data_IF_857715674219
#
_entry.id   IF_857715674219
#
_cell.length_a   1.000
_cell.length_b   1.000
_cell.length_c   1.000
_cell.angle_alpha   90.00
_cell.angle_beta   90.00
_cell.angle_gamma   90.00
#
_symmetry.space_group_name_H-M   'P 1'
#
loop_
_entity.id
_entity.type
_entity.pdbx_description
1 polymer ?
#
# COMPACT_ATOMS: atom_id res chain seq x y z
N UNK A 1 17.51 9.12 -77.20
CA UNK A 1 16.09 8.53 -76.29
C UNK A 1 16.75 8.62 -74.97
N UNK A 2 16.57 9.48 -73.59
CA UNK A 2 16.72 8.92 -72.28
C UNK A 2 15.58 8.34 -71.67
N UNK A 3 15.52 6.93 -71.65
CA UNK A 3 14.73 6.32 -70.45
C UNK A 3 14.69 7.52 -69.07
N UNK A 4 13.88 7.51 -68.46
CA UNK A 4 14.07 8.02 -66.71
C UNK A 4 13.71 7.04 -66.02
N UNK A 5 14.53 6.78 -65.13
CA UNK A 5 15.16 5.39 -63.78
C UNK A 5 13.48 5.90 -62.86
N UNK A 6 12.66 5.05 -63.04
CA UNK A 6 11.76 5.19 -62.10
C UNK A 6 11.95 4.15 -60.89
N UNK A 7 12.36 5.28 -59.62
CA UNK A 7 12.93 5.24 -58.29
C UNK A 7 11.47 4.50 -57.35
N UNK A 8 11.14 3.08 -57.56
CA UNK A 8 10.22 2.87 -56.33
C UNK A 8 10.41 2.88 -54.69
N UNK A 9 10.05 3.73 -54.22
CA UNK A 9 10.29 3.85 -52.86
C UNK A 9 9.37 2.66 -52.20
N UNK A 10 9.68 1.80 -51.75
CA UNK A 10 9.03 0.52 -51.12
C UNK A 10 8.98 1.43 -49.75
N UNK A 11 8.23 2.29 -49.38
CA UNK A 11 7.99 2.57 -47.54
C UNK A 11 7.64 0.97 -46.93
N UNK A 12 8.82 0.17 -46.41
CA UNK A 12 8.26 -0.60 -45.19
C UNK A 12 7.10 -0.02 -43.88
N UNK A 13 5.92 -0.16 -44.11
CA UNK A 13 5.53 0.32 -42.88
C UNK A 13 5.52 -0.76 -41.68
N UNK A 14 6.43 -0.50 -41.08
CA UNK A 14 6.62 -1.24 -40.04
C UNK A 14 5.57 -1.15 -39.39
N UNK A 15 4.19 -2.07 -39.12
CA UNK A 15 3.65 -2.15 -38.02
C UNK A 15 4.02 -2.80 -37.01
N UNK A 16 4.48 -2.59 -36.13
CA UNK A 16 4.66 -2.71 -34.88
C UNK A 16 3.31 -2.89 -34.30
N UNK A 17 3.20 -4.35 -34.53
CA UNK A 17 2.67 -5.15 -33.44
C UNK A 17 2.89 -4.85 -31.91
N UNK A 18 2.36 -4.06 -31.55
CA UNK A 18 2.55 -3.85 -30.07
C UNK A 18 2.00 -5.63 -29.68
N UNK A 19 2.66 -6.20 -29.00
CA UNK A 19 2.29 -7.51 -28.08
C UNK A 19 1.62 -6.90 -27.43
N UNK A 20 0.66 -7.05 -27.06
CA UNK A 20 -0.45 -6.38 -25.74
C UNK A 20 0.04 -7.00 -24.82
N UNK A 21 0.38 -7.03 -23.78
CA UNK A 21 0.80 -7.32 -22.35
C UNK A 21 -0.31 -8.50 -21.53
N UNK A 22 -0.45 -8.96 -21.70
CA UNK A 22 -1.45 -10.25 -21.53
C UNK A 22 -1.03 -10.52 -19.59
N UNK A 23 0.31 -10.41 -19.28
CA UNK A 23 1.12 -10.04 -17.62
C UNK A 23 -0.43 -10.07 -16.61
N UNK A 24 -0.82 -10.74 -15.77
CA UNK A 24 -1.52 -10.37 -14.74
C UNK A 24 -1.32 -8.77 -13.84
N UNK A 25 -0.08 -8.95 -13.97
CA UNK A 25 0.65 -7.60 -12.98
C UNK A 25 0.70 -6.37 -14.09
N UNK A 26 1.04 -5.22 -13.36
CA UNK A 26 1.69 -4.08 -13.83
C UNK A 26 1.93 -3.19 -12.93
N UNK A 27 3.25 -2.23 -13.11
CA UNK A 27 3.64 -1.05 -12.47
C UNK A 27 2.69 -0.20 -12.25
N UNK A 28 2.09 0.60 -11.87
CA UNK A 28 0.90 1.84 -11.68
C UNK A 28 1.96 2.95 -12.15
N UNK A 29 1.33 4.10 -12.42
CA UNK A 29 2.01 4.91 -12.70
C UNK A 29 3.07 6.05 -11.94
N UNK A 30 2.63 5.58 -10.54
CA UNK A 30 3.71 5.98 -9.77
C UNK A 30 4.83 5.58 -9.35
N UNK A 31 5.25 4.48 -10.30
CA UNK A 31 6.28 3.80 -10.33
C UNK A 31 6.74 3.26 -9.42
N UNK A 32 5.66 2.85 -8.36
CA UNK A 32 5.47 1.57 -7.17
C UNK A 32 4.99 0.52 -6.89
N UNK A 33 3.89 1.09 -6.89
CA UNK A 33 2.50 0.17 -7.10
C UNK A 33 2.36 -0.59 -7.54
N UNK A 34 2.36 -1.98 -7.47
CA UNK A 34 2.19 -3.47 -8.55
C UNK A 34 0.42 -3.29 -8.42
N UNK A 35 0.17 -3.51 -9.07
CA UNK A 35 -1.63 -3.61 -9.39
C UNK A 35 -1.74 -4.95 -10.39
N UNK A 36 -3.05 -5.60 -10.13
CA UNK A 36 -3.55 -6.78 -10.80
C UNK A 36 -4.16 -5.96 -11.69
N UNK A 37 -4.84 -7.11 -13.29
CA UNK A 37 -5.34 -6.23 -14.18
C UNK A 37 -6.80 -6.80 -13.53
N UNK A 38 -8.01 -6.12 -14.19
CA UNK A 38 -9.27 -6.54 -13.91
C UNK A 38 -10.10 -8.02 -14.09
N UNK A 39 -9.36 -8.83 -14.87
CA UNK A 39 -9.61 -10.83 -14.69
C UNK A 39 -8.98 -11.38 -14.04
N UNK A 40 -7.96 -10.63 -12.90
CA UNK A 40 -7.20 -11.17 -12.12
C UNK A 40 -7.75 -11.86 -10.97
N UNK A 41 -7.48 -13.09 -10.55
CA UNK A 41 -8.35 -13.88 -9.44
C UNK A 41 -7.73 -14.40 -8.37
N UNK A 42 -8.09 -14.47 -7.40
CA UNK A 42 -7.12 -14.59 -5.92
C UNK A 42 -6.37 -15.57 -6.46
N UNK A 43 -5.10 -15.95 -6.49
CA UNK A 43 -4.09 -17.27 -6.27
C UNK A 43 -3.50 -16.76 -7.72
N UNK A 44 -4.10 -16.01 -8.67
CA UNK A 44 -3.21 -15.67 -9.85
C UNK A 44 -1.85 -15.75 -9.84
N UNK A 45 -1.11 -16.20 -10.54
CA UNK A 45 0.43 -16.32 -10.39
C UNK A 45 1.05 -15.50 -11.61
N UNK A 46 2.26 -14.67 -11.56
CA UNK A 46 2.23 -13.73 -13.24
C UNK A 46 3.66 -13.36 -12.55
N UNK A 47 5.07 -13.09 -13.27
CA UNK A 47 6.50 -12.58 -13.62
C UNK A 47 6.60 -11.42 -13.76
N UNK A 48 6.83 -10.32 -12.81
CA UNK A 48 6.80 -8.94 -13.46
C UNK A 48 8.28 -8.75 -13.08
N UNK A 49 9.03 -8.53 -14.09
CA UNK A 49 10.81 -8.03 -14.05
C UNK A 49 11.55 -8.52 -13.16
N UNK A 50 11.11 -10.45 -13.62
CA UNK A 50 11.80 -11.02 -12.94
C UNK A 50 11.64 -11.97 -11.82
N UNK A 51 10.80 -11.35 -11.07
CA UNK A 51 10.07 -11.95 -9.53
C UNK A 51 8.62 -12.34 -9.72
N UNK A 52 8.45 -13.49 -9.52
CA UNK A 52 6.79 -13.75 -9.62
C UNK A 52 6.13 -13.59 -8.22
N UNK A 53 4.97 -12.61 -8.51
CA UNK A 53 3.74 -12.51 -7.53
C UNK A 53 2.69 -13.20 -7.69
N UNK A 54 2.06 -13.33 -6.80
CA UNK A 54 0.62 -14.01 -6.58
C UNK A 54 -0.52 -12.43 -6.09
N UNK A 55 -1.58 -12.48 -6.63
CA UNK A 55 -2.87 -11.79 -6.18
C UNK A 55 -3.58 -12.76 -4.79
N UNK A 56 -3.73 -11.46 -4.44
CA UNK A 56 -4.16 -12.52 -2.75
C UNK A 56 -5.45 -11.61 -2.29
N UNK A 57 -6.77 -11.71 -1.67
CA UNK A 57 -7.13 -11.42 -1.07
C UNK A 57 -6.79 -10.94 0.31
N UNK A 58 -7.84 -10.63 1.22
CA UNK A 58 -7.57 -10.28 2.38
C UNK A 58 -7.12 -11.45 3.46
N UNK A 59 -8.08 -12.31 3.26
CA UNK A 59 -7.59 -13.72 4.22
C UNK A 59 -6.45 -14.40 3.56
N UNK A 60 -5.80 -14.37 2.47
CA UNK A 60 -5.06 -15.32 1.77
C UNK A 60 -3.48 -14.27 2.40
N UNK A 61 -3.74 -12.79 2.20
CA UNK A 61 -2.85 -12.33 2.59
C UNK A 61 -2.29 -12.12 4.45
N UNK A 62 -3.30 -12.74 5.27
CA UNK A 62 -3.81 -13.15 6.60
C UNK A 62 -2.71 -13.92 6.60
N UNK A 63 -2.69 -15.12 5.89
CA UNK A 63 -2.75 -16.42 5.90
C UNK A 63 -1.08 -16.87 5.99
N UNK A 64 -0.51 -15.93 4.64
CA UNK A 64 1.23 -15.50 4.14
C UNK A 64 1.57 -14.61 5.45
N UNK A 65 0.96 -13.42 6.11
CA UNK A 65 1.74 -12.81 7.15
C UNK A 65 1.85 -13.94 8.18
N UNK A 66 1.01 -14.58 8.57
CA UNK A 66 0.69 -15.55 9.74
C UNK A 66 1.44 -16.49 9.83
N UNK A 67 2.32 -17.33 8.43
CA UNK A 67 2.67 -18.26 8.31
C UNK A 67 4.20 -17.70 7.74
N UNK A 68 4.61 -16.53 8.13
CA UNK A 68 6.32 -16.57 7.60
C UNK A 68 6.30 -16.01 6.21
N UNK A 69 4.70 -16.33 5.34
CA UNK A 69 5.67 -16.53 3.85
C UNK A 69 5.74 -15.16 3.50
N UNK A 70 6.55 -14.92 2.45
CA UNK A 70 6.84 -13.58 1.88
C UNK A 70 5.51 -13.08 1.08
N UNK A 71 5.33 -12.08 2.25
CA UNK A 71 4.02 -11.25 1.47
C UNK A 71 4.40 -9.81 0.67
N UNK A 72 5.90 -9.28 0.81
CA UNK A 72 6.25 -8.81 -0.38
C UNK A 72 6.21 -9.06 -1.93
N UNK A 73 6.24 -10.03 -2.17
CA UNK A 73 5.51 -11.05 -3.14
C UNK A 73 3.98 -11.13 -3.38
N UNK A 74 3.40 -10.45 -2.51
CA UNK A 74 1.49 -9.76 -2.38
C UNK A 74 1.56 -8.94 -3.63
N UNK A 75 0.62 -9.30 -4.52
CA UNK A 75 -0.57 -8.34 -5.31
C UNK A 75 -1.24 -8.17 -4.63
N UNK A 76 -2.25 -7.29 -3.95
CA UNK A 76 -2.98 -6.74 -2.78
C UNK A 76 -3.60 -6.14 -3.77
N UNK A 77 -3.90 -5.95 -4.89
CA UNK A 77 -5.75 -5.11 -5.35
C UNK A 77 -7.16 -5.43 -4.94
N UNK A 78 -6.93 -6.76 -4.52
CA UNK A 78 -7.90 -7.70 -4.36
C UNK A 78 -8.09 -7.56 -2.75
N UNK A 79 -7.42 -6.72 -2.13
CA UNK A 79 -7.54 -6.57 -0.87
C UNK A 79 -8.38 -5.40 -0.58
N UNK A 80 -9.93 -5.49 0.31
CA UNK A 80 -10.88 -4.67 0.37
C UNK A 80 -10.52 -4.56 2.19
N UNK A 81 -9.61 -5.18 3.30
CA UNK A 81 -10.02 -4.62 4.54
C UNK A 81 -8.80 -5.27 4.96
N UNK A 82 -8.19 -4.13 5.51
CA UNK A 82 -6.99 -4.73 6.32
C UNK A 82 -7.28 -4.94 8.33
N UNK A 83 -7.12 -6.17 8.50
CA UNK A 83 -7.31 -6.46 9.77
C UNK A 83 -5.93 -6.74 10.48
N UNK A 84 -6.19 -6.37 11.78
CA UNK A 84 -4.55 -6.88 12.68
C UNK A 84 -3.42 -8.10 12.11
N UNK A 85 -2.87 -7.73 11.44
CA UNK A 85 -1.96 -8.46 10.71
C UNK A 85 -0.71 -8.91 11.18
N UNK A 86 -0.39 -8.68 11.98
CA UNK A 86 1.42 -8.76 12.82
C UNK A 86 1.11 -9.54 14.01
N UNK A 87 -0.31 -9.15 15.20
CA UNK A 87 -0.38 -9.75 16.06
C UNK A 87 -0.16 -11.41 15.61
N UNK A 88 0.13 -11.93 16.38
CA UNK A 88 -0.07 -13.33 16.95
C UNK A 88 -1.06 -13.66 17.91
N UNK A 89 -3.16 -13.91 17.35
CA UNK A 89 -3.92 -13.66 17.55
C UNK A 89 -3.66 -14.43 19.11
N UNK A 90 -2.47 -15.24 18.98
CA UNK A 90 -2.22 -16.16 20.76
C UNK A 90 -1.66 -15.08 22.05
N UNK A 91 -1.14 -14.08 21.32
CA UNK A 91 -0.37 -13.29 22.03
C UNK A 91 -1.72 -12.34 22.66
N UNK A 92 -2.62 -12.15 22.53
CA UNK A 92 -3.56 -11.31 23.04
C UNK A 92 -4.21 -11.91 24.01
N UNK A 93 -5.05 -13.19 23.68
CA UNK A 93 -5.59 -13.90 24.32
C UNK A 93 -4.75 -13.83 26.29
N UNK A 94 -3.33 -13.58 25.66
CA UNK A 94 -2.72 -14.37 26.88
C UNK A 94 -1.79 -13.07 27.97
N UNK A 95 -2.52 -11.85 27.63
CA UNK A 95 -1.80 -10.83 28.61
C UNK A 95 -0.41 -10.64 28.39
N UNK A 96 0.62 -11.14 27.37
CA UNK A 96 1.47 -11.27 27.01
C UNK A 96 2.13 -9.63 26.29
N UNK A 97 3.05 -9.21 27.16
CA UNK A 97 3.65 -7.95 26.55
C UNK A 97 4.10 -8.14 24.96
N UNK A 98 3.49 -7.34 23.88
CA UNK A 98 4.28 -7.51 22.84
C UNK A 98 5.85 -6.88 22.35
N UNK A 99 6.50 -7.58 22.05
CA UNK A 99 7.84 -6.97 21.26
C UNK A 99 7.01 -6.02 20.32
N UNK A 100 7.72 -5.00 20.27
CA UNK A 100 7.49 -4.17 18.64
C UNK A 100 8.52 -4.71 17.87
N UNK A 101 7.68 -5.36 16.83
CA UNK A 101 8.42 -6.15 15.63
C UNK A 101 8.72 -5.13 14.26
N UNK A 102 9.37 -5.48 13.46
CA UNK A 102 9.39 -4.82 12.40
C UNK A 102 9.30 -5.32 11.30
N UNK A 103 8.43 -4.57 10.37
CA UNK A 103 8.07 -5.04 8.58
C UNK A 103 9.16 -5.89 8.21
N UNK A 104 9.29 -6.72 8.02
CA UNK A 104 10.32 -8.42 7.42
C UNK A 104 10.31 -8.25 6.16
N UNK A 105 8.87 -7.78 4.96
CA UNK A 105 8.90 -8.02 3.78
C UNK A 105 8.35 -6.63 3.05
N UNK A 106 8.79 -6.09 1.93
CA UNK A 106 8.23 -5.02 1.29
C UNK A 106 7.10 -4.87 0.93
N UNK A 107 6.82 -3.82 1.35
CA UNK A 107 5.22 -3.21 1.32
C UNK A 107 4.54 -2.23 0.53
N UNK A 108 6.21 -1.78 0.40
CA UNK A 108 5.58 -0.33 -0.51
C UNK A 108 4.88 -0.75 -2.22
N UNK A 109 5.10 -1.56 -2.64
CA UNK A 109 4.42 -1.74 -3.86
C UNK A 109 3.44 -2.34 -3.63
N UNK A 110 2.49 -2.70 -2.56
CA UNK A 110 0.89 -3.00 -2.37
C UNK A 110 -0.29 -1.60 -3.07
N UNK A 111 -0.65 -2.47 -3.60
CA UNK A 111 -2.09 -1.61 -3.69
C UNK A 111 -2.64 -1.89 -3.29
N UNK A 112 -3.22 -0.20 -2.16
CA UNK A 112 -4.38 -0.36 -1.01
C UNK A 112 -5.31 0.23 -1.52
N UNK A 113 -5.71 1.09 -3.09
CA UNK A 113 -6.68 1.55 -3.58
C UNK A 113 -7.94 0.96 -3.50
N UNK A 114 -8.51 0.25 -3.04
CA UNK A 114 -9.32 -0.71 -2.83
C UNK A 114 -9.43 -0.77 -1.18
N UNK A 115 -8.79 -0.57 -0.15
CA UNK A 115 -8.84 -0.51 1.05
C UNK A 115 -9.88 0.22 2.07
N UNK A 116 -11.09 0.31 1.68
CA UNK A 116 -11.89 0.82 2.81
C UNK A 116 -11.35 1.45 4.25
N UNK A 117 -11.26 -0.09 5.03
CA UNK A 117 -11.11 -0.04 6.52
C UNK A 117 -10.02 -0.60 7.06
N UNK A 118 -9.04 0.51 7.28
CA UNK A 118 -7.99 -0.05 8.17
C UNK A 118 -7.95 -0.11 9.53
N UNK A 119 -8.31 -1.34 9.91
CA UNK A 119 -8.85 -1.88 11.61
C UNK A 119 -7.12 -1.91 11.88
N UNK A 120 -6.14 -1.74 12.56
CA UNK A 120 -5.03 -1.64 13.20
C UNK A 120 -4.41 -2.70 12.81
N UNK A 121 -3.70 -2.89 11.87
CA UNK A 121 -3.32 -3.75 10.84
C UNK A 121 -1.98 -3.94 11.01
N UNK A 122 -1.10 -2.77 11.74
CA UNK A 122 0.43 -2.81 12.29
C UNK A 122 0.35 -2.60 13.42
N UNK A 123 -0.31 -3.28 14.46
CA UNK A 123 -0.39 -3.19 15.97
C UNK A 123 1.09 -3.42 15.91
N UNK A 124 1.61 -2.37 16.99
CA UNK A 124 2.85 -2.82 17.61
C UNK A 124 3.90 -3.16 16.79
N UNK A 125 3.89 -2.27 15.29
CA UNK A 125 4.64 -2.73 14.35
C UNK A 125 5.61 -1.26 13.82
N UNK A 126 6.89 -1.69 13.59
CA UNK A 126 7.37 -0.34 13.31
C UNK A 126 7.59 -0.83 11.71
N UNK A 127 6.96 1.15 11.41
CA UNK A 127 6.99 0.93 9.70
C UNK A 127 8.46 1.75 9.05
N UNK A 128 9.17 1.51 8.63
CA UNK A 128 10.66 1.92 8.18
C UNK A 128 10.43 1.99 6.53
N UNK A 129 9.29 1.85 5.93
CA UNK A 129 9.49 1.34 4.55
C UNK A 129 8.68 3.03 4.01
N UNK A 130 9.39 3.27 3.07
CA UNK A 130 8.18 4.58 2.28
C UNK A 130 6.91 4.05 1.72
N UNK A 131 5.95 4.61 2.30
CA UNK A 131 4.54 4.39 1.75
C UNK A 131 3.67 5.62 1.17
N UNK A 132 5.00 6.73 0.47
CA UNK A 132 4.25 7.66 -0.12
C UNK A 132 3.25 7.19 -1.20
N UNK A 133 3.50 5.66 -1.86
CA UNK A 133 3.19 5.43 -2.68
C UNK A 133 1.67 4.96 -2.48
N UNK A 134 1.06 4.44 -1.47
CA UNK A 134 -0.05 4.50 -1.24
C UNK A 134 -1.23 5.72 -1.31
N UNK A 135 -2.28 5.09 -1.86
CA UNK A 135 -3.52 5.35 -2.56
C UNK A 135 -4.44 5.24 -1.41
N UNK A 136 -4.48 6.42 -0.46
CA UNK A 136 -5.62 6.14 0.32
C UNK A 136 -7.20 6.44 0.17
N UNK A 137 -7.22 6.86 -1.02
CA UNK A 137 -8.35 7.99 -1.76
C UNK A 137 -9.76 7.38 -1.42
N UNK A 138 -10.12 5.46 -0.74
CA UNK A 138 -11.19 5.26 -0.66
C UNK A 138 -11.21 5.24 0.77
N UNK A 139 -10.07 5.30 1.84
CA UNK A 139 -10.64 5.00 2.56
C UNK A 139 -11.38 5.69 3.45
N UNK A 140 -11.72 5.24 4.31
CA UNK A 140 -13.09 5.97 5.05
C UNK A 140 -13.00 5.64 6.57
N UNK A 141 -11.45 4.97 7.74
CA UNK A 141 -11.57 4.37 8.92
C UNK A 141 -10.35 4.23 8.57
N UNK A 142 -9.12 4.69 9.23
CA UNK A 142 -7.89 5.04 9.30
C UNK A 142 -7.42 4.37 10.58
N UNK A 143 -6.93 3.65 11.55
CA UNK A 143 -6.67 3.04 12.58
C UNK A 143 -5.15 2.19 11.99
N UNK A 144 -4.10 2.91 11.72
CA UNK A 144 -3.05 1.88 11.61
C UNK A 144 -2.52 0.87 13.05
N UNK A 145 -2.41 1.87 13.68
CA UNK A 145 -1.84 1.09 15.41
C UNK A 145 -0.10 0.83 15.19
N UNK A 146 0.09 1.50 14.43
CA UNK A 146 1.91 1.46 13.99
C UNK A 146 2.71 2.09 15.15
N UNK A 147 3.39 1.77 15.54
CA UNK A 147 5.11 2.21 15.92
C UNK A 147 5.63 3.08 14.90
N UNK A 148 5.60 4.50 15.22
CA UNK A 148 6.39 5.26 14.15
C UNK A 148 7.63 5.77 14.67
N UNK A 149 8.28 5.35 16.15
CA UNK A 149 9.41 6.06 17.07
C UNK A 149 10.07 6.22 16.06
N UNK A 150 10.92 7.49 15.92
CA UNK A 150 12.12 7.35 15.16
C UNK A 150 12.54 6.80 13.93
N UNK A 151 10.96 6.41 13.13
CA UNK A 151 10.74 6.62 11.31
C UNK A 151 10.03 7.39 11.03
N UNK A 152 9.94 7.66 9.52
CA UNK A 152 8.93 8.72 8.73
C UNK A 152 8.60 7.77 7.62
N UNK A 153 7.68 7.11 7.63
CA UNK A 153 6.70 6.48 6.03
C UNK A 153 6.67 7.62 5.51
N UNK A 154 6.71 8.31 5.32
CA UNK A 154 6.54 9.39 4.31
C UNK A 154 4.35 9.76 3.99
N UNK A 155 3.96 9.10 5.31
CA UNK A 155 2.33 9.49 4.96
C UNK A 155 1.68 10.71 5.10
N UNK A 156 2.66 11.98 5.12
CA UNK A 156 2.29 13.18 4.56
C UNK A 156 1.46 13.36 3.48
N UNK A 157 2.04 12.24 2.61
CA UNK A 157 1.47 12.15 1.06
C UNK A 157 0.07 11.92 0.78
N UNK A 158 -0.52 11.55 1.70
CA UNK A 158 -1.63 10.20 1.70
C UNK A 158 -3.01 11.41 1.34
N UNK A 159 -3.69 10.80 0.82
CA UNK A 159 -4.85 11.58 0.48
C UNK A 159 -5.89 10.62 1.59
N UNK A 160 -6.04 11.50 2.47
CA UNK A 160 -6.96 11.05 3.37
C UNK A 160 -8.29 11.98 3.73
N UNK A 161 -8.76 13.24 2.57
CA UNK A 161 -10.01 13.54 2.47
C UNK A 161 -11.45 12.94 2.34
N UNK A 162 -11.48 11.78 2.21
CA UNK A 162 -12.62 11.10 2.74
C UNK A 162 -12.68 10.21 4.09
N UNK A 163 -11.63 9.93 4.69
CA UNK A 163 -11.97 9.26 6.29
C UNK A 163 -12.50 10.13 7.01
N UNK A 164 -13.72 9.83 7.13
CA UNK A 164 -14.55 9.62 8.63
C UNK A 164 -14.17 9.69 10.11
N UNK A 165 -12.86 8.58 10.35
CA UNK A 165 -12.83 8.20 11.39
C UNK A 165 -11.57 8.10 11.82
N UNK A 166 -10.51 8.48 12.41
CA UNK A 166 -8.78 8.79 12.35
C UNK A 166 -9.05 8.04 14.00
N UNK A 167 -8.56 7.17 14.03
CA UNK A 167 -8.56 6.68 15.71
C UNK A 167 -7.37 5.35 15.73
N UNK A 168 -6.45 5.67 16.93
CA UNK A 168 -5.54 5.10 17.23
C UNK A 168 -4.58 4.72 16.19
N UNK A 169 -4.83 5.33 15.20
CA UNK A 169 -3.24 5.80 14.17
C UNK A 169 -1.94 5.34 14.79
N UNK A 170 -1.51 6.21 15.83
CA UNK A 170 -0.31 5.51 16.51
C UNK A 170 -0.51 5.30 17.77
N UNK A 171 0.39 4.05 17.67
CA UNK A 171 0.60 3.56 18.80
C UNK A 171 1.41 4.00 19.86
N UNK A 172 1.29 3.97 21.14
CA UNK A 172 2.35 4.45 22.02
C UNK A 172 2.49 5.41 22.70
N UNK A 173 1.97 7.21 22.13
CA UNK A 173 2.03 8.00 22.85
C UNK A 173 3.25 8.50 23.28
N UNK A 174 4.36 8.05 23.12
CA UNK A 174 5.78 7.96 23.25
C UNK A 174 6.00 8.74 21.83
N UNK A 175 6.12 10.14 21.79
CA UNK A 175 6.68 11.30 20.74
C UNK A 175 6.93 10.69 19.60
N UNK A 176 5.64 11.06 18.65
CA UNK A 176 6.24 10.97 17.36
C UNK A 176 6.46 12.39 16.60
N UNK A 177 8.06 12.41 16.95
CA UNK A 177 8.75 13.80 16.60
C UNK A 177 9.05 13.47 15.32
N UNK A 178 8.72 14.25 14.50
CA UNK A 178 9.04 14.60 13.28
C UNK A 178 8.09 14.01 12.00
N UNK A 179 7.09 13.54 12.43
CA UNK A 179 5.83 13.06 11.58
C UNK A 179 5.22 14.41 11.38
N UNK A 180 5.09 14.79 10.05
CA UNK A 180 4.48 16.08 9.25
C UNK A 180 3.05 15.51 8.58
N UNK A 181 2.53 15.91 9.08
CA UNK A 181 0.69 15.75 8.53
C UNK A 181 0.10 16.86 8.17
N UNK A 182 0.77 18.10 8.09
CA UNK A 182 0.08 19.48 7.67
C UNK A 182 -0.75 19.14 6.27
N UNK A 183 -0.47 18.30 5.32
CA UNK A 183 -1.00 18.20 3.80
C UNK A 183 -2.40 16.95 4.23
N UNK A 184 -2.78 17.06 5.61
CA UNK A 184 -4.12 15.91 5.61
C UNK A 184 -5.39 16.44 5.59
N UNK A 185 -6.25 16.68 4.68
CA UNK A 185 -7.50 17.16 4.68
C UNK A 185 -8.29 16.31 5.76
N UNK A 186 -8.67 16.85 6.71
CA UNK A 186 -9.11 16.14 7.54
C UNK A 186 -10.61 16.85 7.84
N UNK A 187 -11.31 17.46 7.03
CA UNK A 187 -12.73 17.90 6.83
C UNK A 187 -13.74 17.05 6.50
N UNK A 188 -13.54 15.91 6.81
CA UNK A 188 -14.59 14.98 7.13
C UNK A 188 -14.36 13.94 7.91
N UNK A 189 -13.62 14.20 8.99
CA UNK A 189 -13.66 13.40 9.96
C UNK A 189 -14.54 14.03 11.23
N UNK A 190 -15.32 13.07 11.72
CA UNK A 190 -16.03 13.06 12.63
C UNK A 190 -15.81 12.62 14.23
N UNK A 191 -15.31 11.53 14.06
CA UNK A 191 -14.40 10.85 15.26
C UNK A 191 -13.05 10.82 15.28
N UNK A 192 -12.33 11.05 16.16
CA UNK A 192 -10.72 11.01 16.27
C UNK A 192 -10.20 10.54 17.61
N UNK A 193 -11.32 9.83 18.01
CA UNK A 193 -11.17 9.08 19.61
C UNK A 193 -9.64 8.02 19.03
N UNK A 194 -8.94 8.31 20.53
CA UNK A 194 -7.55 7.80 20.85
C UNK A 194 -6.59 8.27 19.84
N UNK A 195 -7.19 9.19 18.94
CA UNK A 195 -5.80 9.93 18.18
C UNK A 195 -5.20 10.70 19.00
N UNK A 196 -3.73 10.45 19.23
CA UNK A 196 -2.88 10.90 20.34
C UNK A 196 -1.74 11.61 19.29
N UNK A 197 -1.96 12.94 19.33
CA UNK A 197 -1.06 13.97 19.19
C UNK A 197 0.03 14.53 20.13
N UNK A 198 1.38 14.58 19.84
CA UNK A 198 1.88 14.99 21.22
C UNK A 198 2.15 16.46 20.70
N UNK A 199 2.87 17.49 21.99
CA UNK A 199 2.39 19.00 21.58
C UNK A 199 3.23 19.14 20.75
N UNK A 200 4.40 18.63 19.80
CA UNK A 200 5.01 19.14 19.01
C UNK A 200 5.35 18.40 17.27
N UNK A 201 3.42 17.72 17.08
CA UNK A 201 3.11 17.90 15.44
C UNK A 201 2.66 19.05 15.45
N UNK A 202 3.15 19.36 14.03
CA UNK A 202 2.55 20.50 13.58
C UNK A 202 1.31 20.59 13.02
N UNK A 203 0.22 20.88 13.18
CA UNK A 203 -1.02 20.86 13.50
C UNK A 203 -1.59 20.87 12.45
N UNK A 204 -2.02 19.49 12.04
CA UNK A 204 -3.09 19.21 11.19
C UNK A 204 -4.24 20.77 11.42
N UNK A 205 -4.35 21.71 10.62
CA UNK A 205 -5.32 22.29 10.23
C UNK A 205 -6.52 22.28 10.16
N UNK A 206 -7.48 21.89 11.57
CA UNK A 206 -9.04 22.11 11.34
C UNK A 206 -10.00 23.32 11.60
#
# INVERSE_FOLDING_TARGET
>A
MRFPLLVILLSFLFISCEEEDNSPFYVAKNGVTIKARDWVTVGTTGDLNGVTYTAVDSLMLHDWIDSGKDYGKAVTTLVTRFRPMLISHLATQRGLEFPVQSITYNIETWDVSNIEVYDCPFYATVIDQDLSGWDLSNATHLSLCADLNNVDPKINKWNVSNVEFIGQTFLNGNYVEGIDLSNWDVSNVTDCSYFRLTPNLSLIHI
#
